data_IF_415759467280
#
_entry.id   IF_415759467280
#
_cell.length_a   1.000
_cell.length_b   1.000
_cell.length_c   1.000
_cell.angle_alpha   90.00
_cell.angle_beta   90.00
_cell.angle_gamma   90.00
#
_symmetry.space_group_name_H-M   'P 1'
#
loop_
_entity.id
_entity.type
_entity.pdbx_description
1 polymer ?
#
# COMPACT_ATOMS: atom_id res chain seq x y z
N UNK A 1 9.62 -17.52 7.56
CA UNK A 1 8.66 -16.08 6.76
C UNK A 1 9.48 -15.18 6.65
N UNK A 2 9.90 -14.60 4.78
CA UNK A 2 11.11 -13.67 4.93
C UNK A 2 10.58 -12.50 5.21
N UNK A 3 10.73 -11.56 5.87
CA UNK A 3 11.02 -10.50 6.60
C UNK A 3 11.45 -9.38 5.03
N UNK A 4 10.60 -9.24 4.41
CA UNK A 4 11.01 -8.55 3.13
C UNK A 4 10.94 -7.14 3.90
N UNK A 5 12.56 -6.63 4.30
CA UNK A 5 13.53 -5.09 4.52
C UNK A 5 12.98 -4.64 3.14
N UNK A 6 12.24 -3.96 2.78
CA UNK A 6 11.90 -3.23 1.87
C UNK A 6 10.76 -2.21 2.27
N UNK A 7 11.15 -0.78 2.59
CA UNK A 7 10.34 0.37 2.69
C UNK A 7 9.31 0.45 2.29
N UNK A 8 7.82 1.33 2.51
CA UNK A 8 6.89 1.29 1.66
C UNK A 8 6.99 2.43 1.64
N UNK A 9 7.18 2.84 0.19
CA UNK A 9 6.99 4.31 0.11
C UNK A 9 6.13 5.27 0.09
N UNK A 10 4.87 5.16 -0.26
CA UNK A 10 3.29 5.23 0.42
C UNK A 10 2.16 3.66 0.42
N UNK A 11 1.83 4.11 1.42
CA UNK A 11 1.30 2.49 2.19
C UNK A 11 -0.85 3.37 1.78
N UNK A 12 -1.23 2.17 0.69
CA UNK A 12 -2.77 1.81 0.47
C UNK A 12 -3.54 0.90 1.14
N UNK A 13 -4.45 1.16 1.91
CA UNK A 13 -5.20 -0.05 2.86
C UNK A 13 -6.28 0.49 1.97
N UNK A 14 -7.22 -0.57 0.88
CA UNK A 14 -8.58 -0.64 0.46
C UNK A 14 -9.39 -1.65 1.39
N UNK A 15 -10.32 -1.16 2.04
CA UNK A 15 -11.50 -1.69 2.35
C UNK A 15 -12.42 -2.69 1.45
N UNK A 16 -12.04 -3.88 1.41
CA UNK A 16 -13.15 -4.24 0.34
C UNK A 16 -14.06 -4.92 1.02
N UNK A 17 -15.40 -4.60 0.17
CA UNK A 17 -16.56 -5.47 0.87
C UNK A 17 -16.62 -7.02 -0.53
N UNK A 18 -16.72 -8.02 0.45
CA UNK A 18 -16.24 -9.40 0.20
C UNK A 18 -17.17 -10.05 -1.01
N UNK A 19 -16.12 -10.28 -1.93
CA UNK A 19 -16.87 -11.38 -3.16
C UNK A 19 -15.98 -11.38 -4.08
N UNK A 20 -14.66 -10.92 -4.02
CA UNK A 20 -13.53 -10.98 -5.25
C UNK A 20 -12.26 -12.04 -5.14
N UNK A 21 -11.76 -12.78 -4.81
CA UNK A 21 -10.68 -13.28 -3.59
C UNK A 21 -9.74 -13.81 -5.62
N UNK A 22 -10.55 -14.78 -6.00
CA UNK A 22 -9.57 -15.55 -7.16
C UNK A 22 -9.31 -14.84 -8.65
N UNK A 23 -9.86 -14.18 -9.28
CA UNK A 23 -9.63 -13.79 -10.70
C UNK A 23 -8.74 -12.87 -11.01
N UNK A 24 -8.17 -12.04 -9.90
CA UNK A 24 -6.96 -11.33 -9.66
C UNK A 24 -6.00 -11.45 -9.21
N UNK A 25 -5.59 -12.92 -8.85
CA UNK A 25 -4.24 -13.15 -8.32
C UNK A 25 -3.09 -13.12 -9.07
N UNK A 26 -3.11 -13.44 -10.29
CA UNK A 26 -1.97 -13.46 -11.39
C UNK A 26 -1.74 -11.96 -11.83
N UNK A 27 -1.94 -10.98 -11.53
CA UNK A 27 -2.22 -9.56 -12.32
C UNK A 27 -1.49 -8.74 -11.29
N UNK A 28 -2.38 -8.39 -9.86
CA UNK A 28 -2.04 -7.47 -9.10
C UNK A 28 -0.97 -8.18 -7.47
N UNK A 29 -0.67 -9.60 -7.63
CA UNK A 29 0.58 -9.67 -6.52
C UNK A 29 1.74 -9.34 -6.47
N UNK A 30 2.45 -8.90 -7.52
CA UNK A 30 3.18 -8.17 -7.12
C UNK A 30 3.32 -6.75 -6.96
N UNK A 31 2.12 -5.89 -6.47
CA UNK A 31 1.69 -4.68 -5.94
C UNK A 31 0.93 -4.50 -4.48
N UNK A 32 0.16 -6.19 -4.12
CA UNK A 32 -0.57 -6.29 -3.21
C UNK A 32 -0.10 -7.45 -2.82
N UNK A 33 -0.51 -7.93 -1.15
CA UNK A 33 -0.72 -8.61 -0.38
C UNK A 33 -2.19 -8.60 -0.28
N UNK A 34 -2.88 -9.33 -0.72
CA UNK A 34 -4.47 -9.55 -0.50
C UNK A 34 -4.78 -9.88 1.12
N UNK A 35 -5.31 -9.36 2.28
CA UNK A 35 -5.77 -10.47 3.55
C UNK A 35 -7.47 -10.27 3.29
N UNK A 36 -8.04 -11.34 2.70
CA UNK A 36 -9.20 -11.11 2.46
C UNK A 36 -10.13 -9.45 2.35
N UNK A 37 -10.13 -8.90 3.84
CA UNK A 37 -10.90 -7.54 3.09
C UNK A 37 -9.91 -6.33 2.89
N UNK A 38 -8.67 -6.50 3.19
CA UNK A 38 -7.47 -5.63 3.12
C UNK A 38 -6.68 -5.74 1.92
N UNK A 39 -6.24 -4.61 1.46
CA UNK A 39 -5.87 -5.06 0.70
C UNK A 39 -4.34 -3.63 0.11
N UNK A 40 -3.50 -4.24 0.92
CA UNK A 40 -1.85 -2.72 1.23
C UNK A 40 -1.92 -2.96 -0.27
N UNK A 41 -1.50 -1.77 -0.84
CA UNK A 41 -0.56 -1.73 -2.14
C UNK A 41 0.59 -1.18 -1.58
N UNK A 42 1.41 -1.43 -2.32
CA UNK A 42 3.43 -0.93 -1.85
C UNK A 42 3.66 -0.82 -4.02
N UNK A 43 3.45 0.22 -4.33
CA UNK A 43 3.98 0.53 -5.77
C UNK A 43 5.29 0.99 -6.05
N UNK A 44 6.00 1.48 -5.16
CA UNK A 44 7.68 1.97 -5.36
C UNK A 44 8.59 0.92 -4.06
N UNK A 45 9.91 0.84 -4.98
CA UNK A 45 10.63 0.73 -3.93
C UNK A 45 11.51 1.69 -3.09
N UNK A 46 11.07 2.51 -3.52
CA UNK A 46 11.88 3.96 -3.02
C UNK A 46 11.30 4.86 -3.26
N UNK A 47 11.82 6.24 -2.36
CA UNK A 47 11.31 7.48 -2.40
C UNK A 47 11.98 8.77 -3.85
N UNK A 48 12.85 8.26 -4.41
CA UNK A 48 14.01 8.69 -4.60
C UNK A 48 14.93 9.75 -4.61
N UNK A 49 15.27 9.44 -3.09
CA UNK A 49 16.04 10.46 -2.51
C UNK A 49 17.38 11.14 -2.94
N UNK A 50 17.18 12.35 -3.25
CA UNK A 50 18.39 12.94 -3.86
C UNK A 50 19.31 13.27 -2.93
N UNK A 51 20.67 13.44 -3.14
CA UNK A 51 21.68 13.62 -2.00
C UNK A 51 21.64 15.10 -1.24
N UNK A 52 20.97 15.88 -1.68
CA UNK A 52 20.38 17.24 -0.46
C UNK A 52 19.39 16.69 -0.09
N UNK A 53 18.47 15.35 0.17
CA UNK A 53 17.62 15.29 1.17
C UNK A 53 15.97 15.31 0.39
N UNK A 54 16.09 15.73 -0.86
CA UNK A 54 14.87 16.09 -1.60
C UNK A 54 14.48 14.91 -2.08
N UNK A 55 13.38 14.65 -2.99
CA UNK A 55 12.82 13.68 -3.70
C UNK A 55 13.09 14.15 -4.78
N UNK A 56 12.99 12.88 -6.30
CA UNK A 56 12.54 13.55 -7.54
C UNK A 56 10.93 14.19 -7.66
N UNK A 57 11.17 14.61 -8.70
CA UNK A 57 9.68 15.26 -8.68
C UNK A 57 9.65 14.91 -10.40
N UNK A 58 8.39 14.67 -10.58
CA UNK A 58 7.83 14.52 -12.21
C UNK A 58 8.00 15.80 -12.95
N UNK A 59 8.53 16.01 -13.85
CA UNK A 59 8.70 16.87 -14.92
C UNK A 59 7.77 17.56 -15.75
N UNK A 60 6.28 17.07 -15.12
CA UNK A 60 5.35 18.07 -15.97
C UNK A 60 4.47 19.01 -14.93
N UNK A 61 4.92 18.30 -13.57
CA UNK A 61 4.60 18.60 -12.33
C UNK A 61 5.78 18.93 -11.44
N UNK A 62 6.49 20.08 -11.32
CA UNK A 62 7.55 19.68 -10.17
C UNK A 62 6.97 19.65 -8.80
N UNK A 63 5.57 19.84 -8.55
CA UNK A 63 5.49 19.71 -6.75
C UNK A 63 4.74 18.97 -6.24
N UNK A 64 4.90 17.58 -7.55
CA UNK A 64 4.67 16.54 -7.34
C UNK A 64 5.64 14.93 -7.20
N UNK A 65 5.76 14.43 -5.98
CA UNK A 65 7.11 13.50 -6.15
C UNK A 65 6.81 12.42 -6.91
N UNK A 66 7.71 11.94 -7.82
CA UNK A 66 7.46 11.20 -8.91
C UNK A 66 6.99 10.08 -7.89
N UNK A 67 7.34 9.32 -6.17
CA UNK A 67 6.93 7.74 -6.21
C UNK A 67 5.77 8.03 -5.72
N UNK A 68 4.99 9.54 -5.49
CA UNK A 68 3.44 9.63 -5.07
C UNK A 68 2.94 9.42 -6.36
N UNK A 69 3.29 10.36 -7.84
CA UNK A 69 2.68 9.65 -9.31
C UNK A 69 2.43 8.73 -9.36
N UNK A 70 4.07 7.73 -9.52
CA UNK A 70 3.75 6.48 -9.62
C UNK A 70 2.94 5.63 -8.99
N UNK A 71 2.92 5.75 -7.66
CA UNK A 71 2.10 5.08 -6.68
C UNK A 71 0.00 5.40 -6.95
N UNK A 72 -0.19 6.75 -7.23
CA UNK A 72 -1.43 6.61 -7.44
C UNK A 72 -1.47 5.99 -8.96
N UNK A 73 -0.79 6.17 -10.16
CA UNK A 73 -1.17 5.17 -11.29
C UNK A 73 -1.70 4.10 -11.00
N UNK A 74 -0.37 3.18 -9.73
CA UNK A 74 -0.66 1.45 -9.74
C UNK A 74 -2.11 1.51 -8.86
N UNK A 75 -2.14 2.75 -8.25
CA UNK A 75 -3.82 2.52 -7.43
C UNK A 75 -5.32 2.45 -8.13
N UNK A 76 -5.13 3.92 -9.08
CA UNK A 76 -5.91 3.77 -10.34
C UNK A 76 -5.78 2.54 -11.21
N UNK A 77 -5.14 1.87 -11.35
CA UNK A 77 -5.29 0.42 -12.11
C UNK A 77 -5.52 -0.38 -11.50
N UNK A 78 -5.56 -0.59 -10.49
CA UNK A 78 -5.87 -1.86 -9.43
C UNK A 78 -7.34 -1.14 -8.80
N UNK A 79 -7.74 0.03 -8.64
CA UNK A 79 -8.70 0.08 -8.75
C UNK A 79 -10.21 -0.02 -9.54
N UNK A 80 -9.17 0.44 -10.85
CA UNK A 80 -10.35 0.16 -12.06
C UNK A 80 -10.64 -1.33 -12.51
N UNK A 81 -9.44 -1.81 -12.03
CA UNK A 81 -9.64 -3.43 -11.98
C UNK A 81 -10.51 -4.47 -11.51
N UNK A 82 -10.65 -3.74 -10.19
CA UNK A 82 -11.42 -4.28 -8.95
C UNK A 82 -13.00 -3.92 -9.03
N UNK A 83 -13.26 -2.34 -9.68
CA UNK A 83 -14.30 -1.93 -10.40
C UNK A 83 -15.25 -3.03 -11.55
N UNK A 84 -14.21 -3.15 -12.89
CA UNK A 84 -14.44 -4.04 -13.66
C UNK A 84 -14.81 -5.54 -13.38
N UNK A 85 -13.75 -6.16 -12.37
CA UNK A 85 -14.60 -7.47 -11.85
C UNK A 85 -15.72 -7.47 -11.36
N UNK A 86 -16.69 -6.29 -10.71
CA UNK A 86 -17.61 -6.17 -9.73
C UNK A 86 -17.28 -5.90 -8.26
N UNK A 87 -15.91 -5.50 -7.65
CA UNK A 87 -15.58 -5.08 -6.70
C UNK A 87 -15.74 -3.75 -6.32
N UNK A 88 -16.17 -3.42 -4.90
CA UNK A 88 -16.21 -1.99 -4.59
C UNK A 88 -15.30 -1.60 -2.98
N UNK A 89 -14.83 -0.98 -2.90
CA UNK A 89 -13.83 -0.24 -2.22
C UNK A 89 -14.92 0.55 -0.89
N UNK A 90 -14.73 0.02 0.92
CA UNK A 90 -15.32 1.41 0.99
C UNK A 90 -14.60 2.83 1.19
N UNK A 91 -15.15 4.01 0.65
CA UNK A 91 -14.02 5.43 0.40
C UNK A 91 -13.98 5.72 2.17
N UNK A 92 -14.54 5.81 3.01
CA UNK A 92 -14.58 6.25 4.43
C UNK A 92 -13.69 5.32 4.94
N UNK A 93 -12.85 4.12 5.21
CA UNK A 93 -12.31 3.43 5.06
C UNK A 93 -10.93 3.19 4.55
N UNK A 94 -10.73 3.92 3.80
CA UNK A 94 -9.74 3.98 2.32
C UNK A 94 -8.54 5.00 3.04
N UNK A 95 -7.52 4.45 2.97
CA UNK A 95 -6.52 5.52 3.63
C UNK A 95 -5.89 5.43 1.99
N UNK A 96 -5.31 6.48 1.66
CA UNK A 96 -4.41 6.83 -0.04
C UNK A 96 -3.35 7.89 0.39
N UNK A 97 -2.15 7.56 -0.08
CA UNK A 97 -0.97 7.88 0.08
C UNK A 97 -0.66 8.60 1.84
N UNK A 98 -0.26 7.21 2.24
CA UNK A 98 0.07 7.45 4.05
C UNK A 98 1.46 7.31 4.29
N UNK A 99 2.31 7.73 5.31
CA UNK A 99 3.59 7.25 5.24
C UNK A 99 3.62 6.22 6.20
N UNK A 100 2.86 5.93 7.13
CA UNK A 100 2.19 5.29 8.08
C UNK A 100 1.05 4.62 8.18
N UNK A 101 0.63 3.46 8.06
CA UNK A 101 -0.73 2.53 8.26
C UNK A 101 -0.74 1.85 8.99
N UNK A 102 -1.87 1.27 9.73
CA UNK A 102 -1.96 0.37 10.65
C UNK A 102 -2.80 -1.13 10.30
N UNK A 103 -2.15 -2.19 9.32
CA UNK A 103 -3.07 -3.16 8.58
C UNK A 103 -2.99 -4.26 9.50
N UNK A 104 -3.81 -4.99 10.06
CA UNK A 104 -4.12 -6.21 10.25
C UNK A 104 -3.26 -6.40 11.68
N UNK A 105 -3.11 -5.65 12.10
CA UNK A 105 -2.45 -4.95 13.70
C UNK A 105 -1.24 -5.21 13.34
N UNK A 106 -0.15 -5.27 12.10
CA UNK A 106 0.75 -4.24 11.50
C UNK A 106 1.05 -2.92 11.27
N UNK A 107 1.99 -2.17 11.92
CA UNK A 107 2.24 -1.16 11.55
C UNK A 107 3.25 -1.02 10.90
N UNK A 108 2.67 -0.46 9.52
CA UNK A 108 3.68 -0.39 8.13
C UNK A 108 3.92 0.73 8.10
N UNK A 109 5.60 1.10 7.62
CA UNK A 109 6.12 2.56 7.20
C UNK A 109 6.89 2.45 5.95
N UNK A 110 7.65 3.12 5.28
CA UNK A 110 8.87 3.18 4.72
C UNK A 110 10.30 2.79 5.64
N UNK A 111 9.93 2.23 7.03
CA UNK A 111 10.89 1.39 7.51
C UNK A 111 10.95 -0.32 7.46
N UNK A 112 9.96 -0.77 7.38
CA UNK A 112 8.93 -1.65 7.41
C UNK A 112 7.78 -2.21 7.96
N UNK A 113 7.78 -3.57 8.25
CA UNK A 113 5.89 -4.11 8.99
C UNK A 113 6.61 -4.33 10.38
N UNK A 114 6.27 -4.31 11.41
CA UNK A 114 6.39 -4.37 13.06
C UNK A 114 4.79 -4.84 13.46
N UNK A 115 5.18 -5.86 14.34
CA UNK A 115 3.43 -5.69 15.38
C UNK A 115 3.27 -4.63 15.88
N UNK A 116 1.89 -4.12 16.03
CA UNK A 116 1.70 -3.66 16.73
C UNK A 116 2.28 -3.62 18.49
N UNK A 117 2.38 -2.87 19.21
CA UNK A 117 2.12 -3.37 21.02
C UNK A 117 1.31 -4.02 21.21
N UNK A 118 0.01 -4.08 20.98
CA UNK A 118 -0.94 -4.54 21.75
C UNK A 118 -0.68 -5.96 20.69
N UNK A 119 -0.19 -6.73 19.69
CA UNK A 119 -0.32 -7.96 19.39
C UNK A 119 1.09 -8.37 20.06
N UNK A 120 1.80 -7.72 20.05
CA UNK A 120 3.23 -7.99 21.18
C UNK A 120 2.68 -8.39 22.50
N UNK A 121 1.58 -7.97 23.08
CA UNK A 121 1.22 -7.85 24.48
C UNK A 121 1.01 -9.51 24.60
N UNK A 122 -0.34 -9.47 23.46
CA UNK A 122 -1.05 -10.62 23.52
C UNK A 122 0.06 -12.10 23.26
N UNK A 123 0.92 -11.92 22.82
CA UNK A 123 1.96 -13.16 22.85
C UNK A 123 2.98 -13.29 24.18
N UNK A 124 3.46 -12.25 25.19
CA UNK A 124 3.89 -12.52 25.97
C UNK A 124 3.64 -12.04 27.52
N UNK A 125 2.45 -12.62 27.13
CA UNK A 125 1.20 -13.00 28.18
C UNK A 125 1.33 -14.45 28.28
#
# INVERSE_FOLDING_TARGET
MTISEGGVPCIVSLDKNNELHISLHNEISEYTLLYIDDMPIQSSPSRYECKDGTCEVISVNPETRRFVWEHLNTVNQIVVRIRDAGGSFSGLKTTIIADWITIVEFECSYKGRYPTTDTIGKILC
#
